data_IF_770484393431
#
_entry.id   IF_770484393431
#
_cell.length_a   1.000
_cell.length_b   1.000
_cell.length_c   1.000
_cell.angle_alpha   90.00
_cell.angle_beta   90.00
_cell.angle_gamma   90.00
#
_symmetry.space_group_name_H-M   'P 1'
#
loop_
_entity.id
_entity.type
_entity.pdbx_description
1 polymer ?
#
# COMPACT_ATOMS: atom_id res chain seq x y z
N UNK A 1 56.07 -2.47 20.74
CA UNK A 1 56.32 -3.58 19.62
C UNK A 1 55.44 -5.03 19.55
N UNK A 2 54.24 -4.95 20.98
CA UNK A 2 53.41 -6.32 20.71
C UNK A 2 52.23 -5.52 19.82
N UNK A 3 51.52 -4.72 19.72
CA UNK A 3 50.49 -4.42 19.21
C UNK A 3 50.82 -4.75 17.73
N UNK A 4 51.85 -4.09 17.38
CA UNK A 4 51.65 -4.62 15.45
C UNK A 4 52.01 -6.41 15.16
N UNK A 5 52.30 -7.41 16.25
CA UNK A 5 52.75 -8.42 15.82
C UNK A 5 51.04 -8.92 16.13
N UNK A 6 50.84 -8.50 16.91
CA UNK A 6 49.10 -9.06 17.16
C UNK A 6 47.84 -8.86 15.96
N UNK A 7 48.47 -7.54 15.13
CA UNK A 7 47.72 -6.90 14.11
C UNK A 7 47.80 -7.88 12.70
N UNK A 8 49.11 -8.02 12.63
CA UNK A 8 49.33 -8.97 11.40
C UNK A 8 49.31 -10.44 11.83
N UNK A 9 49.53 -10.97 12.68
CA UNK A 9 48.89 -12.33 13.26
C UNK A 9 47.75 -12.99 12.66
N UNK A 10 46.59 -11.56 13.24
CA UNK A 10 44.95 -11.39 13.01
C UNK A 10 44.73 -11.13 11.88
N UNK A 11 45.58 -10.43 10.57
CA UNK A 11 44.79 -10.55 9.70
C UNK A 11 45.57 -11.70 8.76
N UNK A 12 46.48 -12.22 8.85
CA UNK A 12 46.60 -13.40 8.31
C UNK A 12 46.05 -15.16 8.88
N UNK A 13 45.00 -14.96 9.65
CA UNK A 13 44.17 -15.67 10.02
C UNK A 13 43.05 -15.62 9.44
N UNK A 14 42.61 -14.27 9.08
CA UNK A 14 41.37 -13.88 8.40
C UNK A 14 41.75 -14.38 6.48
N UNK A 15 43.08 -14.47 6.36
CA UNK A 15 43.24 -14.61 4.97
C UNK A 15 43.27 -16.14 4.95
N UNK A 16 43.36 -16.68 5.63
CA UNK A 16 43.83 -17.79 5.60
C UNK A 16 42.42 -18.89 5.60
N UNK A 17 41.47 -18.23 6.50
CA UNK A 17 39.40 -18.24 6.76
C UNK A 17 39.34 -18.32 5.41
N UNK A 18 39.52 -17.48 4.76
CA UNK A 18 39.21 -16.79 3.70
C UNK A 18 39.27 -17.81 2.28
N UNK A 19 40.28 -18.16 2.10
CA UNK A 19 41.40 -19.07 1.47
C UNK A 19 40.58 -20.69 1.74
N UNK A 20 39.91 -21.14 3.05
CA UNK A 20 39.32 -22.21 3.16
C UNK A 20 40.40 -23.61 3.71
N UNK A 21 41.63 -22.80 4.07
CA UNK A 21 42.79 -23.57 4.87
C UNK A 21 42.23 -23.13 6.40
N UNK A 22 41.42 -22.68 6.97
CA UNK A 22 41.27 -23.01 8.09
C UNK A 22 39.74 -22.80 8.62
N UNK A 23 39.37 -24.17 9.27
CA UNK A 23 37.94 -24.15 9.71
C UNK A 23 37.41 -22.87 10.83
N UNK A 24 36.24 -22.27 10.52
CA UNK A 24 35.79 -21.35 11.59
C UNK A 24 35.93 -21.79 12.81
N UNK A 25 36.70 -21.11 14.06
CA UNK A 25 36.15 -21.69 15.47
C UNK A 25 34.20 -21.77 15.42
N UNK A 26 33.99 -22.97 15.77
CA UNK A 26 32.39 -23.11 16.00
C UNK A 26 32.13 -21.89 17.26
N UNK A 27 31.26 -20.70 16.85
CA UNK A 27 31.10 -20.35 18.18
C UNK A 27 29.97 -20.16 18.71
N UNK A 28 29.05 -21.34 18.01
CA UNK A 28 28.08 -21.77 18.78
C UNK A 28 27.98 -23.61 18.64
N UNK A 29 28.01 -23.35 19.79
CA UNK A 29 28.02 -24.69 20.06
C UNK A 29 26.93 -25.70 19.91
N UNK A 30 26.72 -27.17 19.69
CA UNK A 30 26.16 -27.85 19.02
C UNK A 30 24.68 -27.96 19.63
N UNK A 31 23.74 -27.11 18.58
CA UNK A 31 22.41 -26.89 18.68
C UNK A 31 21.57 -28.24 19.06
N UNK A 32 21.50 -29.00 19.66
CA UNK A 32 20.35 -29.69 19.19
C UNK A 32 19.02 -29.91 18.49
N UNK A 33 19.09 -30.25 17.12
CA UNK A 33 18.35 -30.26 16.29
C UNK A 33 16.52 -30.52 17.03
N UNK A 34 15.87 -29.28 17.00
CA UNK A 34 14.66 -29.50 17.45
C UNK A 34 13.63 -30.53 17.13
N UNK A 35 13.01 -31.57 17.32
CA UNK A 35 12.21 -33.21 17.06
C UNK A 35 11.20 -32.34 16.04
N UNK A 36 11.11 -33.06 14.61
CA UNK A 36 10.20 -32.69 13.80
C UNK A 36 9.21 -32.95 14.10
N UNK A 37 8.02 -31.86 14.27
CA UNK A 37 6.44 -31.93 14.34
C UNK A 37 6.44 -32.32 13.03
N UNK A 38 5.11 -33.01 12.63
CA UNK A 38 4.27 -33.43 12.03
C UNK A 38 3.17 -32.42 11.95
N UNK A 39 2.86 -31.22 10.95
CA UNK A 39 2.35 -30.96 10.61
C UNK A 39 0.54 -32.18 10.48
N UNK A 40 0.02 -32.24 11.53
CA UNK A 40 -1.60 -32.11 11.55
C UNK A 40 -2.18 -31.25 11.36
N UNK A 41 -3.32 -31.31 10.04
CA UNK A 41 -4.25 -30.39 10.56
C UNK A 41 -5.15 -29.65 11.85
N UNK A 42 -4.45 -28.45 12.07
CA UNK A 42 -5.89 -27.93 12.66
C UNK A 42 -5.08 -26.69 13.28
N UNK A 43 -5.18 -25.47 12.75
CA UNK A 43 -5.02 -24.44 13.30
C UNK A 43 -6.51 -23.29 12.52
N UNK A 44 -7.49 -23.53 13.05
CA UNK A 44 -8.35 -22.70 12.70
C UNK A 44 -9.47 -22.56 13.98
N UNK A 45 -8.54 -21.33 14.99
CA UNK A 45 -9.83 -21.62 16.34
C UNK A 45 -8.21 -20.60 16.49
N UNK A 46 -8.66 -19.03 17.15
CA UNK A 46 -8.54 -17.92 17.80
C UNK A 46 -8.50 -16.74 16.86
N UNK A 47 -9.77 -15.98 16.91
CA UNK A 47 -9.61 -14.80 17.28
C UNK A 47 -10.88 -13.93 16.78
N UNK A 48 -11.31 -13.01 18.04
CA UNK A 48 -12.58 -12.62 17.99
C UNK A 48 -13.46 -11.65 17.02
N UNK A 49 -15.30 -12.09 17.21
CA UNK A 49 -15.45 -11.44 16.37
C UNK A 49 -16.08 -9.39 16.35
N UNK A 50 -15.43 -8.84 15.78
CA UNK A 50 -15.37 -7.54 15.68
C UNK A 50 -16.86 -7.37 14.78
N UNK A 51 -17.56 -7.19 15.17
CA UNK A 51 -18.90 -6.41 14.70
C UNK A 51 -18.80 -5.19 14.30
N UNK A 52 -18.44 -5.43 12.27
CA UNK A 52 -18.13 -4.16 11.61
C UNK A 52 -19.90 -4.16 11.03
N UNK A 53 -20.08 -2.85 11.21
CA UNK A 53 -21.60 -2.52 10.78
C UNK A 53 -20.96 -1.97 9.19
N UNK A 54 -21.61 -2.95 8.31
CA UNK A 54 -21.46 -2.82 6.83
C UNK A 54 -22.00 -1.75 6.47
N UNK A 55 -20.84 -0.83 6.03
CA UNK A 55 -20.75 0.02 5.08
C UNK A 55 -21.08 -0.47 3.76
N UNK A 56 -21.24 -1.06 3.02
CA UNK A 56 -21.06 -1.43 1.47
C UNK A 56 -20.41 -0.34 0.45
N UNK A 57 -19.54 -0.26 0.48
CA UNK A 57 -19.19 0.55 -0.37
C UNK A 57 -19.24 0.19 -1.78
N UNK A 58 -20.46 0.90 -1.83
CA UNK A 58 -21.13 0.36 -3.51
C UNK A 58 -19.85 1.21 -4.86
N UNK A 59 -18.77 0.51 -4.80
CA UNK A 59 -17.88 1.02 -5.73
C UNK A 59 -18.31 0.68 -7.10
N UNK A 60 -17.85 1.61 -8.00
CA UNK A 60 -17.89 1.68 -9.31
C UNK A 60 -17.05 0.74 -9.78
N UNK A 61 -15.82 0.60 -8.75
CA UNK A 61 -15.15 -0.83 -9.55
C UNK A 61 -15.52 -1.74 -10.53
N UNK A 62 -16.69 -2.26 -10.23
CA UNK A 62 -17.41 -3.19 -11.03
C UNK A 62 -17.11 -3.18 -12.65
N UNK A 63 -17.40 -1.40 -12.76
CA UNK A 63 -17.33 -1.01 -14.17
C UNK A 63 -15.66 -1.05 -15.05
N UNK A 64 -14.59 -1.09 -14.21
CA UNK A 64 -13.42 -1.24 -14.46
C UNK A 64 -13.07 -2.78 -15.56
N UNK A 65 -13.64 -3.31 -15.49
CA UNK A 65 -13.61 -5.03 -15.76
C UNK A 65 -13.48 -5.11 -17.18
N UNK A 66 -14.37 -4.22 -17.68
CA UNK A 66 -14.04 -3.84 -19.35
C UNK A 66 -12.79 -3.23 -20.04
N UNK A 67 -12.35 -2.40 -19.44
CA UNK A 67 -11.34 -1.73 -19.47
C UNK A 67 -9.43 -2.07 -18.87
N UNK A 68 -9.66 -3.35 -19.78
CA UNK A 68 -8.00 -3.74 -19.52
C UNK A 68 -7.88 -3.45 -21.18
N UNK A 69 -7.29 -2.25 -22.05
CA UNK A 69 -7.09 -1.81 -23.63
C UNK A 69 -6.04 -3.16 -23.66
N UNK A 70 -5.80 -3.89 -24.83
CA UNK A 70 -4.98 -4.50 -24.96
C UNK A 70 -3.52 -3.60 -25.80
N UNK A 71 -3.75 -2.48 -25.38
CA UNK A 71 -2.59 -1.40 -25.46
C UNK A 71 -2.50 -0.38 -24.52
N UNK A 72 -1.84 -1.04 -23.89
CA UNK A 72 -1.69 -0.07 -22.28
C UNK A 72 -0.82 1.42 -23.09
N UNK A 73 -0.35 2.10 -24.21
CA UNK A 73 0.09 3.27 -24.09
C UNK A 73 -1.24 3.80 -24.76
N UNK A 74 -2.52 3.37 -24.87
CA UNK A 74 -3.43 4.49 -25.00
C UNK A 74 -4.19 4.42 -23.60
N UNK A 75 -4.38 3.60 -22.80
CA UNK A 75 -4.75 3.63 -21.36
C UNK A 75 -3.68 4.92 -20.53
N UNK A 76 -2.60 4.95 -21.23
CA UNK A 76 -1.39 5.50 -20.21
C UNK A 76 -1.74 6.86 -20.28
N UNK A 77 -1.74 7.13 -22.18
CA UNK A 77 -2.56 8.68 -22.63
C UNK A 77 -3.73 9.13 -21.91
N UNK A 78 -5.14 8.04 -22.07
CA UNK A 78 -6.11 8.28 -21.33
C UNK A 78 -6.05 8.49 -20.14
N UNK A 79 -5.18 7.98 -19.15
CA UNK A 79 -5.41 8.44 -17.79
C UNK A 79 -4.25 9.62 -17.56
N UNK A 80 -2.97 10.03 -18.72
CA UNK A 80 -2.31 11.36 -18.07
C UNK A 80 -3.45 12.36 -18.97
N UNK A 81 -4.76 12.50 -19.57
CA UNK A 81 -5.41 13.07 -19.80
C UNK A 81 -6.42 13.58 -18.60
N UNK A 82 -6.62 12.59 -18.03
CA UNK A 82 -7.73 12.35 -17.00
C UNK A 82 -7.05 13.41 -15.45
N UNK A 83 -5.43 13.28 -15.48
CA UNK A 83 -5.10 13.52 -14.46
C UNK A 83 -4.89 15.46 -14.90
N UNK A 84 -4.55 15.23 -16.16
CA UNK A 84 -4.03 17.03 -16.52
C UNK A 84 -5.31 17.77 -16.67
N UNK A 85 -6.18 16.97 -16.74
CA UNK A 85 -7.94 17.62 -16.67
C UNK A 85 -8.52 17.62 -15.34
N UNK A 86 -8.05 17.46 -14.31
CA UNK A 86 -8.32 16.79 -13.26
C UNK A 86 -9.79 16.42 -12.53
N UNK A 87 -10.23 15.31 -13.56
CA UNK A 87 -10.81 14.69 -13.43
C UNK A 87 -10.68 13.61 -12.26
N UNK A 88 -9.87 12.72 -12.55
CA UNK A 88 -8.96 12.27 -11.85
C UNK A 88 -7.80 12.37 -10.76
N UNK A 89 -7.38 11.99 -9.65
CA UNK A 89 -6.09 12.03 -8.88
C UNK A 89 -5.69 10.78 -8.68
N UNK A 90 -4.27 10.86 -8.62
CA UNK A 90 -2.88 10.23 -7.75
C UNK A 90 -3.00 9.86 -6.20
N UNK A 91 -3.09 9.20 -5.63
CA UNK A 91 -2.61 9.29 -4.40
C UNK A 91 -1.42 7.61 -4.11
N UNK A 92 -0.63 8.53 -3.18
CA UNK A 92 0.54 7.72 -2.82
C UNK A 92 0.06 6.70 -1.56
N UNK A 93 0.53 5.39 -1.64
CA UNK A 93 0.15 4.67 -1.02
C UNK A 93 1.11 4.44 0.55
N UNK A 94 0.54 4.55 2.05
CA UNK A 94 2.15 3.85 2.54
C UNK A 94 1.99 2.23 2.55
N UNK A 95 3.08 1.83 2.50
CA UNK A 95 3.61 0.18 2.53
C UNK A 95 2.91 -0.78 1.60
N UNK A 96 2.81 -0.04 0.06
CA UNK A 96 3.10 -0.62 -0.94
C UNK A 96 4.73 -0.54 -1.27
N UNK A 97 5.04 -0.99 -2.71
CA UNK A 97 6.09 -0.65 -3.07
C UNK A 97 6.09 0.77 -3.90
N UNK A 98 7.35 1.47 -3.81
CA UNK A 98 7.31 3.01 -4.18
C UNK A 98 6.51 3.56 -5.37
N UNK A 99 6.52 2.64 -6.30
CA UNK A 99 5.81 3.01 -6.78
C UNK A 99 4.09 2.75 -7.59
N UNK A 100 3.62 2.38 -6.66
CA UNK A 100 2.01 1.96 -6.67
C UNK A 100 1.25 2.91 -5.76
N UNK A 101 0.32 3.57 -6.80
CA UNK A 101 -0.71 4.50 -6.59
C UNK A 101 -1.98 4.11 -6.75
N UNK A 102 -2.67 5.48 -5.39
CA UNK A 102 -4.31 4.63 -5.88
C UNK A 102 -4.94 5.53 -6.85
N UNK A 103 -5.80 5.14 -7.99
CA UNK A 103 -6.70 6.27 -8.69
C UNK A 103 -8.01 6.38 -8.18
N UNK A 104 -8.46 7.64 -8.13
CA UNK A 104 -9.89 7.96 -7.58
C UNK A 104 -10.50 9.04 -8.38
N UNK A 105 -11.88 9.24 -8.90
CA UNK A 105 -12.14 10.27 -9.55
C UNK A 105 -12.00 11.41 -8.44
N UNK A 106 -11.89 12.64 -9.10
CA UNK A 106 -11.90 13.48 -8.30
C UNK A 106 -12.98 14.07 -7.13
N UNK A 107 -14.44 13.94 -8.10
CA UNK A 107 -15.85 13.47 -7.64
C UNK A 107 -15.70 12.85 -6.48
N UNK A 108 -15.62 11.49 -6.44
CA UNK A 108 -15.74 10.63 -5.13
C UNK A 108 -14.83 11.09 -4.05
N UNK A 109 -13.08 11.58 -4.36
CA UNK A 109 -12.46 12.39 -3.52
C UNK A 109 -13.13 13.12 -2.84
N UNK A 110 -13.66 14.16 -3.42
CA UNK A 110 -14.56 15.41 -3.20
C UNK A 110 -15.71 14.69 -1.78
N UNK A 111 -16.43 13.79 -1.91
CA UNK A 111 -17.40 13.13 -1.39
C UNK A 111 -16.85 12.68 0.21
N UNK A 112 -15.82 11.85 -0.45
CA UNK A 112 -14.96 11.44 0.53
C UNK A 112 -14.73 12.71 1.80
N UNK A 113 -13.90 13.96 1.41
CA UNK A 113 -13.75 14.86 1.77
C UNK A 113 -14.64 15.20 2.75
N UNK A 114 -16.06 15.18 2.19
CA UNK A 114 -17.40 15.72 3.13
C UNK A 114 -17.96 14.80 4.09
N UNK A 115 -17.24 13.35 4.05
CA UNK A 115 -17.09 12.43 4.77
C UNK A 115 -16.59 12.41 6.07
N UNK A 116 -15.26 12.79 5.63
CA UNK A 116 -14.30 12.82 6.90
C UNK A 116 -14.43 14.06 7.71
N UNK A 117 -14.71 15.10 6.81
CA UNK A 117 -15.53 16.59 7.82
C UNK A 117 -16.64 16.45 8.91
N UNK A 118 -17.76 15.16 8.07
CA UNK A 118 -18.66 14.51 9.36
C UNK A 118 -17.88 14.07 10.82
N UNK A 119 -17.25 12.95 10.97
CA UNK A 119 -16.18 12.07 11.62
C UNK A 119 -15.39 13.48 12.56
N UNK A 120 -14.63 14.21 11.74
CA UNK A 120 -13.81 15.10 12.29
C UNK A 120 -13.85 16.55 12.11
N UNK A 121 -14.75 17.36 12.70
CA UNK A 121 -15.55 18.50 12.46
C UNK A 121 -14.27 19.53 12.11
N UNK A 122 -13.76 20.01 11.30
CA UNK A 122 -12.47 21.02 10.64
C UNK A 122 -13.05 22.51 11.17
N UNK A 123 -12.43 22.77 12.09
CA UNK A 123 -12.72 24.50 12.79
C UNK A 123 -12.44 25.80 11.48
N UNK A 124 -11.76 24.91 10.93
CA UNK A 124 -11.74 26.08 9.19
C UNK A 124 -12.88 26.30 8.10
N UNK A 125 -12.30 27.13 7.33
CA UNK A 125 -13.27 27.10 6.35
C UNK A 125 -12.95 25.99 4.72
N UNK A 126 -13.50 24.92 5.62
CA UNK A 126 -12.91 23.79 4.86
C UNK A 126 -14.01 23.61 2.98
N UNK A 127 -14.33 24.50 2.78
CA UNK A 127 -14.84 24.78 1.28
C UNK A 127 -13.92 24.70 0.78
N UNK A 128 -12.75 25.44 1.40
CA UNK A 128 -11.72 25.84 0.69
C UNK A 128 -10.59 25.30 0.26
N UNK A 129 -10.52 23.88 1.21
CA UNK A 129 -9.14 22.95 0.92
C UNK A 129 -10.27 22.05 -0.40
N UNK A 130 -11.42 21.89 0.25
CA UNK A 130 -12.19 20.52 -1.14
C UNK A 130 -12.25 21.27 -2.44
N UNK A 131 -12.58 22.97 -2.61
CA UNK A 131 -12.56 23.57 -4.07
C UNK A 131 -11.02 23.60 -4.55
N UNK A 132 -10.19 23.90 -3.68
CA UNK A 132 -8.84 24.18 -4.17
C UNK A 132 -8.38 22.58 -4.54
N UNK A 133 -8.49 21.48 -4.14
CA UNK A 133 -8.12 20.68 -4.46
C UNK A 133 -8.94 19.73 -5.55
N UNK A 134 -10.17 20.13 -5.63
CA UNK A 134 -11.17 19.89 -7.18
C UNK A 134 -11.05 20.84 -8.50
N UNK A 135 -10.65 22.13 -7.97
CA UNK A 135 -10.98 22.58 -9.22
C UNK A 135 -9.60 23.74 -9.68
N UNK A 136 -8.43 23.72 -8.47
CA UNK A 136 -7.09 24.20 -8.79
C UNK A 136 -6.45 23.21 -9.28
N UNK A 137 -5.92 22.84 -10.69
CA UNK A 137 -4.94 21.76 -11.69
C UNK A 137 -3.69 22.05 -10.70
N UNK A 138 -3.19 22.73 -10.17
CA UNK A 138 -2.01 22.64 -9.02
C UNK A 138 -1.98 21.92 -7.99
N UNK A 139 -3.11 21.73 -7.53
CA UNK A 139 -2.80 20.72 -6.47
C UNK A 139 -3.78 19.41 -6.86
N UNK A 140 -3.71 19.23 -8.23
CA UNK A 140 -3.69 17.70 -8.69
C UNK A 140 -2.47 16.76 -8.51
N UNK A 141 -1.85 17.55 -7.92
CA UNK A 141 -0.04 16.74 -7.76
C UNK A 141 -0.55 15.47 -6.64
N UNK A 142 0.38 14.94 -6.37
CA UNK A 142 0.37 13.60 -4.94
C UNK A 142 0.64 14.58 -4.03
N UNK A 143 1.23 15.08 -3.39
CA UNK A 143 2.15 16.12 -2.32
C UNK A 143 1.91 17.53 -2.42
N UNK A 144 1.81 18.01 -1.58
CA UNK A 144 1.90 19.80 -1.45
C UNK A 144 2.29 20.33 -0.56
N UNK A 145 3.40 21.37 -0.51
CA UNK A 145 4.52 21.84 0.33
C UNK A 145 3.52 23.08 1.22
N UNK A 146 3.51 22.72 2.38
CA UNK A 146 2.45 23.67 3.26
C UNK A 146 2.27 24.81 3.22
N UNK A 147 3.06 25.43 2.54
CA UNK A 147 3.43 27.19 2.51
C UNK A 147 2.41 27.02 1.26
N UNK A 148 2.32 26.04 0.62
CA UNK A 148 1.20 26.49 -0.95
C UNK A 148 0.18 26.05 -0.03
N UNK A 149 -0.59 25.17 0.70
CA UNK A 149 -1.78 25.18 1.41
C UNK A 149 -1.89 26.50 2.10
N UNK A 150 -1.13 26.74 2.72
CA UNK A 150 -1.21 28.15 4.02
C UNK A 150 -1.70 29.53 2.91
N UNK A 151 -1.11 29.22 1.69
CA UNK A 151 -1.58 30.88 0.82
C UNK A 151 -2.57 30.60 0.12
N UNK A 152 -2.64 29.48 -0.44
CA UNK A 152 -4.04 29.25 -1.46
C UNK A 152 -5.22 29.25 -0.39
N UNK A 153 -5.40 27.96 0.46
CA UNK A 153 -6.27 28.29 1.50
C UNK A 153 -6.56 29.32 2.75
N UNK A 154 -5.36 30.10 2.72
CA UNK A 154 -5.23 30.55 3.89
C UNK A 154 -5.06 29.80 5.62
N UNK A 155 -4.65 28.83 5.52
CA UNK A 155 -4.64 27.73 6.46
C UNK A 155 -3.59 28.80 7.24
N UNK A 156 -3.61 27.86 8.61
CA UNK A 156 -2.44 28.11 9.68
C UNK A 156 -2.13 26.69 9.99
N UNK A 157 -0.96 26.27 10.81
CA UNK A 157 -0.60 25.32 11.61
C UNK A 157 -1.79 24.55 12.38
N UNK A 158 -2.49 24.90 13.42
CA UNK A 158 -3.81 23.76 13.75
C UNK A 158 -4.56 23.36 12.06
N UNK A 159 -4.52 24.27 10.92
CA UNK A 159 -5.41 23.86 10.00
C UNK A 159 -4.81 22.54 9.58
N UNK A 160 -3.92 23.03 9.36
CA UNK A 160 -3.25 21.68 8.66
C UNK A 160 -3.04 20.38 9.55
N UNK A 161 -2.63 20.64 10.80
CA UNK A 161 -2.59 19.46 11.97
C UNK A 161 -3.67 18.82 12.21
N UNK A 162 -4.58 19.90 11.75
CA UNK A 162 -6.88 18.99 11.55
C UNK A 162 -6.77 18.13 10.54
N UNK A 163 -5.98 18.48 8.94
CA UNK A 163 -6.09 18.04 7.74
C UNK A 163 -5.72 16.48 8.27
N UNK A 164 -4.01 16.64 8.67
CA UNK A 164 -3.27 15.25 9.15
C UNK A 164 -4.53 14.32 10.59
N UNK A 165 -5.30 14.77 11.10
CA UNK A 165 -5.49 14.38 11.68
C UNK A 165 -7.01 13.72 11.73
N UNK A 166 -7.38 14.00 10.22
CA UNK A 166 -8.48 13.41 9.54
C UNK A 166 -8.53 13.06 8.73
N UNK A 167 -7.09 12.45 8.31
CA UNK A 167 -6.62 11.44 7.49
C UNK A 167 -6.77 11.92 6.12
N UNK A 168 -7.05 13.22 5.71
CA UNK A 168 -6.70 13.86 3.95
C UNK A 168 -4.98 14.40 3.72
N UNK A 169 -4.46 14.08 4.82
CA UNK A 169 -2.96 14.23 4.75
C UNK A 169 -2.53 13.76 5.32
N UNK A 170 -1.04 12.96 4.69
CA UNK A 170 -0.03 12.21 5.59
C UNK A 170 1.50 13.04 5.14
N UNK A 171 2.11 13.18 6.03
CA UNK A 171 3.51 13.91 6.73
C UNK A 171 4.61 12.87 5.49
N UNK A 172 5.02 13.59 4.57
CA UNK A 172 6.01 12.92 3.98
C UNK A 172 7.39 12.70 4.70
N UNK A 173 7.94 11.47 4.61
CA UNK A 173 8.49 10.58 5.58
C UNK A 173 10.05 11.49 5.65
N UNK A 174 10.44 12.16 3.95
CA UNK A 174 11.72 12.49 3.88
C UNK A 174 12.01 14.34 3.78
N UNK A 175 10.63 14.79 2.94
CA UNK A 175 10.79 15.83 2.98
C UNK A 175 9.84 16.53 4.39
N UNK A 176 10.70 17.65 4.90
CA UNK A 176 9.64 18.09 5.89
C UNK A 176 9.02 19.69 5.17
N UNK A 177 7.67 19.88 5.55
CA UNK A 177 6.59 21.03 5.38
C UNK A 177 6.08 20.34 3.97
N UNK A 178 6.55 18.76 3.73
CA UNK A 178 5.85 18.35 2.72
C UNK A 178 4.62 16.99 2.81
N UNK A 179 3.52 16.84 2.68
CA UNK A 179 2.42 16.21 2.55
C UNK A 179 1.83 15.71 1.79
N UNK A 180 1.46 14.39 1.91
CA UNK A 180 1.03 13.52 0.35
C UNK A 180 -0.66 14.10 1.14
N UNK A 181 -0.79 14.33 -0.21
CA UNK A 181 -2.20 13.66 -0.38
C UNK A 181 -3.07 12.64 0.40
N UNK A 182 -3.98 12.59 0.90
CA UNK A 182 -4.15 10.93 1.63
C UNK A 182 -5.76 10.62 0.97
N UNK A 183 -5.91 9.35 1.38
CA UNK A 183 -8.08 9.11 1.18
C UNK A 183 -7.85 8.28 2.65
N UNK A 184 -9.05 9.04 2.97
CA UNK A 184 -9.59 8.89 4.51
C UNK A 184 -9.62 7.60 4.88
N UNK A 185 -9.64 7.07 5.65
CA UNK A 185 -9.51 5.83 6.36
C UNK A 185 -8.55 4.59 5.08
N UNK A 186 -7.14 5.07 4.89
CA UNK A 186 -6.65 4.36 3.73
C UNK A 186 -5.81 2.99 4.49
N UNK A 187 -5.82 3.03 5.44
CA UNK A 187 -5.51 1.78 6.26
C UNK A 187 -6.18 0.25 6.36
N UNK A 188 -7.74 0.63 6.27
CA UNK A 188 -8.55 -0.51 6.19
C UNK A 188 -8.76 -0.86 5.13
N UNK A 189 -8.74 0.40 3.79
CA UNK A 189 -8.93 -0.62 2.00
C UNK A 189 -7.38 -1.06 2.22
N UNK A 190 -6.12 -0.65 2.58
CA UNK A 190 -5.05 -0.99 2.02
C UNK A 190 -4.85 -2.38 3.11
N UNK A 191 -5.76 -2.89 3.84
CA UNK A 191 -5.66 -3.82 5.10
C UNK A 191 -6.39 -4.91 4.14
N UNK A 192 -7.49 -4.44 3.47
CA UNK A 192 -8.51 -5.28 2.97
C UNK A 192 -7.85 -5.97 1.22
N UNK A 193 -7.22 -4.58 0.45
CA UNK A 193 -6.49 -4.89 -0.10
C UNK A 193 -4.94 -5.91 -0.47
N UNK A 194 -4.08 -5.67 0.48
CA UNK A 194 -2.97 -6.71 0.63
C UNK A 194 -3.76 -8.39 1.17
N UNK A 195 -4.44 -8.32 1.94
CA UNK A 195 -5.40 -9.50 2.61
C UNK A 195 -5.65 -10.16 1.41
N UNK A 196 -6.60 -9.34 0.71
CA UNK A 196 -7.52 -10.04 -0.92
C UNK A 196 -6.01 -10.89 -1.85
N UNK A 197 -5.07 -9.84 -1.81
CA UNK A 197 -4.31 -9.76 -2.88
C UNK A 197 -3.27 -11.26 -1.97
N UNK A 198 -3.18 -11.53 -0.92
CA UNK A 198 -2.44 -12.54 -0.23
C UNK A 198 -3.40 -13.56 -0.27
N UNK A 199 -4.57 -13.54 0.04
CA UNK A 199 -5.21 -15.11 -0.29
C UNK A 199 -5.44 -16.04 -1.52
N UNK A 200 -5.51 -14.35 -2.75
CA UNK A 200 -5.74 -15.18 -3.95
C UNK A 200 -4.11 -15.69 -4.51
N UNK A 201 -3.06 -15.28 -3.85
CA UNK A 201 -2.18 -15.70 -4.07
C UNK A 201 -1.64 -17.04 -3.75
N UNK A 202 -2.01 -16.82 -2.33
CA UNK A 202 -1.60 -18.53 -1.41
C UNK A 202 -2.75 -19.75 -1.83
N UNK A 203 -3.76 -18.97 -2.67
CA UNK A 203 -4.43 -20.13 -3.21
C UNK A 203 -3.84 -20.96 -4.22
N UNK A 204 -3.13 -19.89 -5.29
CA UNK A 204 -2.15 -20.30 -6.16
C UNK A 204 -0.79 -21.06 -5.77
N UNK A 205 -0.62 -20.78 -4.82
CA UNK A 205 0.58 -21.43 -4.45
C UNK A 205 0.75 -22.88 -3.89
N UNK A 206 -0.85 -23.04 -3.50
CA UNK A 206 -1.36 -24.42 -2.97
C UNK A 206 -1.59 -25.31 -3.91
N UNK A 207 -1.46 -25.15 -4.76
CA UNK A 207 -1.73 -25.99 -6.02
C UNK A 207 -0.33 -26.56 -6.93
N UNK A 208 -0.31 -27.80 -7.61
CA UNK A 208 0.62 -28.32 -8.00
C UNK A 208 1.40 -27.25 -9.53
N UNK A 209 0.27 -27.09 -10.01
CA UNK A 209 0.61 -26.44 -11.36
C UNK A 209 0.78 -24.49 -10.98
N UNK A 210 -0.07 -24.49 -9.94
CA UNK A 210 0.19 -22.75 -9.76
C UNK A 210 -0.80 -22.01 -10.90
N UNK A 211 -1.63 -22.87 -11.66
CA UNK A 211 -2.81 -22.26 -12.30
C UNK A 211 -4.05 -22.53 -11.47
N UNK A 212 -4.87 -21.95 -12.14
CA UNK A 212 -6.68 -22.02 -11.88
C UNK A 212 -7.83 -21.62 -12.52
N UNK A 213 -8.21 -22.51 -13.35
CA UNK A 213 -9.87 -21.85 -13.87
C UNK A 213 -10.40 -20.38 -13.15
N UNK A 214 -10.19 -19.32 -14.21
CA UNK A 214 -10.88 -18.50 -13.62
C UNK A 214 -12.19 -18.47 -12.90
N UNK A 215 -13.15 -19.09 -13.59
CA UNK A 215 -14.82 -19.49 -13.18
C UNK A 215 -14.35 -20.17 -11.83
N UNK A 216 -13.46 -21.23 -11.39
CA UNK A 216 -13.39 -21.71 -10.34
C UNK A 216 -12.82 -20.76 -8.73
N UNK A 217 -11.74 -19.75 -9.33
CA UNK A 217 -11.46 -18.96 -8.66
C UNK A 217 -12.72 -18.25 -8.41
N UNK A 218 -13.04 -17.42 -8.81
CA UNK A 218 -14.21 -16.59 -8.29
C UNK A 218 -15.79 -17.32 -7.95
N UNK A 219 -15.64 -18.17 -7.69
CA UNK A 219 -16.36 -18.99 -7.12
C UNK A 219 -16.18 -19.27 -5.18
N UNK A 220 -14.53 -18.69 -5.21
CA UNK A 220 -13.85 -18.70 -3.32
C UNK A 220 -14.59 -17.72 -2.67
N UNK A 221 -15.01 -17.53 -1.59
CA UNK A 221 -15.00 -16.51 -1.07
C UNK A 221 -13.47 -15.68 -0.49
N UNK A 222 -13.46 -14.80 -0.27
CA UNK A 222 -12.22 -14.46 0.35
C UNK A 222 -12.77 -13.82 1.59
N UNK A 223 -12.23 -14.02 3.01
CA UNK A 223 -12.69 -13.68 4.38
C UNK A 223 -11.79 -12.91 4.73
N UNK A 224 -10.68 -12.02 4.62
CA UNK A 224 -9.98 -11.34 5.04
C UNK A 224 -9.84 -9.73 3.89
N UNK A 225 -10.94 -9.72 2.76
CA UNK A 225 -10.73 -9.06 2.16
C UNK A 225 -12.60 -8.40 1.63
N UNK A 226 -12.92 -7.38 2.12
CA UNK A 226 -14.46 -6.67 1.13
C UNK A 226 -14.41 -6.27 -0.31
N UNK A 227 -12.75 -6.65 -0.94
CA UNK A 227 -12.75 -6.37 -2.38
C UNK A 227 -13.58 -7.55 -2.99
N UNK A 228 -14.05 -7.63 -4.49
CA UNK A 228 -14.77 -8.87 -5.26
C UNK A 228 -13.36 -9.64 -5.39
N UNK A 229 -13.07 -10.50 -5.68
CA UNK A 229 -12.55 -11.46 -6.69
C UNK A 229 -11.92 -10.84 -7.82
N UNK A 230 -12.85 -10.17 -8.93
CA UNK A 230 -12.98 -9.57 -10.03
C UNK A 230 -11.66 -8.27 -9.95
N UNK A 231 -12.16 -7.43 -9.07
CA UNK A 231 -11.49 -6.35 -8.80
C UNK A 231 -10.19 -7.06 -8.47
N UNK A 232 -9.76 -7.68 -6.83
CA UNK A 232 -8.27 -8.43 -6.73
C UNK A 232 -7.32 -8.80 -8.28
N UNK A 233 -8.21 -9.46 -9.22
CA UNK A 233 -7.77 -10.28 -10.02
C UNK A 233 -7.17 -9.55 -11.39
N UNK A 234 -7.89 -8.22 -11.71
CA UNK A 234 -7.59 -7.28 -12.43
C UNK A 234 -6.02 -6.73 -11.77
N UNK A 235 -6.27 -6.31 -10.70
CA UNK A 235 -5.32 -5.95 -9.98
C UNK A 235 -3.71 -6.24 -9.35
N UNK A 236 -3.99 -7.88 -9.53
CA UNK A 236 -2.99 -8.60 -9.34
C UNK A 236 -2.65 -9.00 -11.57
N UNK A 237 -3.34 -8.86 -12.02
CA UNK A 237 -2.93 -8.92 -13.73
C UNK A 237 -2.08 -7.69 -13.51
N UNK A 238 -2.80 -6.71 -13.08
CA UNK A 238 -2.52 -5.49 -13.78
C UNK A 238 -1.12 -5.07 -13.29
N UNK A 239 -0.67 -5.59 -12.40
CA UNK A 239 0.46 -5.25 -11.41
C UNK A 239 1.67 -6.84 -11.90
N UNK A 240 1.10 -7.25 -12.62
CA UNK A 240 2.36 -8.59 -12.85
C UNK A 240 2.32 -9.74 -12.25
N UNK A 241 1.48 -9.73 -10.89
CA UNK A 241 1.58 -10.52 -10.14
C UNK A 241 1.12 -11.79 -10.10
N UNK A 242 0.20 -12.20 -11.31
CA UNK A 242 -0.68 -13.04 -12.07
C UNK A 242 -0.38 -12.67 -13.50
N UNK A 243 -0.89 -13.71 -14.12
CA UNK A 243 -1.33 -14.19 -15.32
C UNK A 243 -2.47 -14.97 -15.91
N UNK A 244 -3.19 -14.22 -17.01
CA UNK A 244 -4.51 -15.01 -17.40
C UNK A 244 -4.41 -16.01 -18.28
#
# INVERSE_FOLDING_TARGET
MNARKRRIEAEQRLYNIQQGKVQKPDVYGSRKKPPVVKNNDQDDEFFENVNDDNLVINSDAVSAADILPNNNTVTDRELQQAFTSGSWRKFHIIGALDDEYVLMKTADYRNMIDHAKQQCPLEADNNKFKDIVTCDEKFNQVSVIKQALMEACHFNEPNISQLVSSGLLIPHHIQMDVYWFSIHNQGSFMSSLSNGRLQILRILKRRSTKDIMEKLLKQKKLNKSSFSIEFLLHDLIGSGRVER
#
